data_IF_200396151135
#
_entry.id   IF_200396151135
#
_cell.length_a   1.000
_cell.length_b   1.000
_cell.length_c   1.000
_cell.angle_alpha   90.00
_cell.angle_beta   90.00
_cell.angle_gamma   90.00
#
_symmetry.space_group_name_H-M   'P 1'
#
loop_
_entity.id
_entity.type
_entity.pdbx_description
1 polymer ?
#
# COMPACT_ATOMS: atom_id res chain seq x y z
N UNK A 1 26.12 13.03 10.75
CA UNK A 1 25.31 12.44 9.54
C UNK A 1 23.97 11.50 9.94
N UNK A 2 23.12 12.04 9.35
CA UNK A 2 21.71 11.92 10.51
C UNK A 2 20.72 11.99 9.50
N UNK A 3 20.55 12.04 8.45
CA UNK A 3 19.21 13.09 7.52
C UNK A 3 18.71 11.86 6.72
N UNK A 4 19.17 10.33 6.24
CA UNK A 4 19.06 9.25 5.80
C UNK A 4 17.67 8.81 6.28
N UNK A 5 17.29 8.65 7.83
CA UNK A 5 16.67 7.70 7.99
C UNK A 5 14.83 8.42 7.93
N UNK A 6 14.94 9.44 7.97
CA UNK A 6 13.56 10.18 7.97
C UNK A 6 13.22 10.40 6.45
N UNK A 7 13.99 10.34 5.24
CA UNK A 7 13.92 10.21 3.87
C UNK A 7 13.76 8.69 3.88
N UNK A 8 13.92 7.79 4.41
CA UNK A 8 14.05 6.93 4.21
C UNK A 8 12.94 6.29 4.57
N UNK A 9 11.85 6.62 5.42
CA UNK A 9 10.83 6.12 6.00
C UNK A 9 9.69 6.71 5.29
N UNK A 10 10.15 7.99 4.95
CA UNK A 10 8.64 8.59 4.12
C UNK A 10 8.98 7.99 2.48
N UNK A 11 9.83 7.76 2.21
CA UNK A 11 10.19 6.55 0.38
C UNK A 11 9.43 5.49 0.88
N UNK A 12 10.04 4.75 2.35
CA UNK A 12 9.00 3.46 2.40
C UNK A 12 7.63 3.77 2.59
N UNK A 13 6.62 4.84 3.20
CA UNK A 13 5.49 4.78 3.14
C UNK A 13 5.01 5.04 2.08
N UNK A 14 5.53 5.84 1.30
CA UNK A 14 5.15 6.22 -0.34
C UNK A 14 4.99 5.30 -0.92
N UNK A 15 5.90 4.04 -1.04
CA UNK A 15 6.02 3.00 -1.82
C UNK A 15 5.17 2.02 -1.66
N UNK A 16 4.69 1.75 -0.10
CA UNK A 16 3.42 1.36 0.38
C UNK A 16 2.53 1.78 -0.27
N UNK A 17 2.05 3.05 -0.20
CA UNK A 17 1.16 3.60 -0.81
C UNK A 17 0.67 3.35 -2.21
N UNK A 18 1.31 2.98 -2.84
CA UNK A 18 1.43 2.96 -4.55
C UNK A 18 1.31 1.65 -4.78
N UNK A 19 1.94 1.04 -4.18
CA UNK A 19 1.60 -0.87 -4.26
C UNK A 19 -0.07 -0.90 -3.37
N UNK A 20 -0.80 -0.28 -2.67
CA UNK A 20 -2.13 -0.17 -1.98
C UNK A 20 -2.64 0.21 -3.40
N UNK A 21 -2.43 1.08 -4.11
CA UNK A 21 -3.22 1.74 -5.12
C UNK A 21 -3.05 0.76 -6.49
N UNK A 22 -1.88 -0.27 -6.65
CA UNK A 22 -2.04 -0.91 -7.67
C UNK A 22 -2.87 -2.19 -7.32
N UNK A 23 -3.36 -2.46 -6.05
CA UNK A 23 -3.83 -3.81 -5.54
C UNK A 23 -5.38 -3.36 -5.52
N UNK A 24 -5.21 -2.11 -6.14
CA UNK A 24 -6.80 -1.32 -5.90
C UNK A 24 -7.59 -0.85 -4.88
N UNK A 25 -6.90 -0.25 -4.26
CA UNK A 25 -7.48 -0.15 -2.31
C UNK A 25 -7.61 1.02 -2.04
N UNK A 26 -8.77 1.48 -1.42
CA UNK A 26 -9.33 2.33 -1.22
C UNK A 26 -8.58 3.14 -0.03
N UNK A 27 -8.10 4.55 0.44
CA UNK A 27 -7.39 5.15 1.10
C UNK A 27 -7.81 4.52 2.59
N UNK A 28 -8.92 4.45 3.06
CA UNK A 28 -9.17 3.50 3.96
C UNK A 28 -9.05 2.01 4.23
N UNK A 29 -8.77 0.97 3.20
CA UNK A 29 -8.01 -0.10 3.32
C UNK A 29 -6.85 0.04 3.29
N UNK A 30 -5.83 0.95 2.89
CA UNK A 30 -4.41 1.30 2.66
C UNK A 30 -4.43 1.92 4.42
N UNK A 31 -4.95 2.89 5.35
CA UNK A 31 -4.28 3.24 6.30
C UNK A 31 -4.62 2.06 7.19
N UNK A 32 -5.81 1.30 7.37
CA UNK A 32 -6.18 -0.15 8.27
C UNK A 32 -4.82 -1.02 7.65
N UNK A 33 -4.34 -1.10 6.29
CA UNK A 33 -3.82 -2.49 6.17
C UNK A 33 -2.15 -2.20 6.71
N UNK A 34 -1.69 -1.05 6.49
CA UNK A 34 -0.17 -0.35 6.54
C UNK A 34 -0.53 -0.26 8.83
N UNK A 35 -1.64 0.34 9.07
CA UNK A 35 -1.37 0.65 10.52
C UNK A 35 -1.59 -1.12 11.50
N UNK A 36 -2.68 -1.75 10.89
CA UNK A 36 -2.03 -3.45 11.71
C UNK A 36 -0.62 -3.82 10.92
N UNK A 37 0.00 -4.11 9.94
CA UNK A 37 0.97 -4.72 9.68
C UNK A 37 2.23 -4.08 9.52
N UNK A 38 2.39 -2.69 8.96
CA UNK A 38 3.38 -1.91 9.15
C UNK A 38 3.69 -1.00 10.42
N UNK A 39 2.46 -1.21 11.69
CA UNK A 39 2.53 -0.40 12.35
C UNK A 39 2.60 1.46 12.26
N UNK A 40 2.34 2.00 10.93
CA UNK A 40 2.72 3.11 10.83
C UNK A 40 1.18 3.78 10.62
N UNK A 41 1.10 4.62 11.31
CA UNK A 41 0.16 6.00 12.11
C UNK A 41 -0.39 5.96 10.50
N UNK A 42 -1.63 5.53 10.92
CA UNK A 42 -2.61 6.11 10.04
C UNK A 42 -2.66 7.77 9.51
N UNK A 43 -2.47 8.04 10.04
CA UNK A 43 -2.10 10.19 10.07
C UNK A 43 -1.31 10.07 8.82
N UNK A 44 0.25 9.79 9.19
CA UNK A 44 1.04 9.92 8.65
C UNK A 44 0.47 9.23 6.73
N UNK A 45 -0.20 8.25 6.70
CA UNK A 45 -0.57 7.24 5.78
C UNK A 45 -1.63 8.48 4.92
N UNK A 46 -2.29 8.78 5.32
CA UNK A 46 -3.67 9.50 5.22
C UNK A 46 -2.82 11.14 4.65
N UNK A 47 -1.59 11.68 5.18
CA UNK A 47 -1.18 12.57 5.01
C UNK A 47 -0.33 12.60 3.71
N UNK A 48 0.74 11.39 3.53
CA UNK A 48 1.47 11.11 2.28
C UNK A 48 0.13 10.96 1.26
N UNK A 49 -0.91 10.09 1.27
CA UNK A 49 -1.75 9.82 0.09
C UNK A 49 -2.53 11.39 -0.29
N UNK A 50 -3.25 12.24 0.96
CA UNK A 50 -3.30 13.36 0.44
C UNK A 50 -2.44 14.17 -0.60
N UNK A 51 -1.12 14.60 -0.19
CA UNK A 51 0.39 14.87 -1.38
C UNK A 51 -0.08 14.17 -2.62
N UNK A 52 0.25 13.30 -2.71
CA UNK A 52 0.09 12.19 -3.67
C UNK A 52 -1.26 12.50 -5.11
N UNK A 53 -2.47 12.04 -4.42
CA UNK A 53 -3.71 13.04 -4.85
C UNK A 53 -3.47 14.03 -4.96
N UNK A 54 -2.97 15.60 -4.65
CA UNK A 54 -2.79 16.91 -4.72
C UNK A 54 -1.99 17.02 -6.20
N UNK A 55 -0.64 16.14 -6.13
CA UNK A 55 0.34 16.15 -7.05
C UNK A 55 -0.01 15.38 -8.49
N UNK A 56 -1.07 14.13 -8.07
CA UNK A 56 -0.81 13.57 -9.13
C UNK A 56 -2.80 13.43 -9.45
N UNK A 57 -3.74 14.61 -9.38
CA UNK A 57 -5.22 14.48 -9.31
C UNK A 57 -5.95 13.48 -10.39
N UNK A 58 -4.84 13.18 -11.86
CA UNK A 58 -5.47 13.09 -13.14
C UNK A 58 -6.09 11.31 -13.10
N UNK A 59 -5.02 10.88 -12.18
CA UNK A 59 -3.87 9.63 -11.68
C UNK A 59 -5.02 9.25 -11.49
N UNK A 60 -5.73 10.37 -9.90
CA UNK A 60 -6.10 9.69 -8.79
C UNK A 60 -7.63 9.39 -9.22
N UNK A 61 -8.31 10.53 -10.21
CA UNK A 61 -9.75 10.43 -10.61
C UNK A 61 -9.73 9.44 -11.51
N UNK A 62 -8.97 9.06 -12.63
CA UNK A 62 -9.09 7.69 -13.25
C UNK A 62 -8.83 6.63 -12.31
N UNK A 63 -7.82 6.46 -11.53
CA UNK A 63 -8.01 5.32 -10.06
C UNK A 63 -9.61 5.52 -9.73
N UNK A 64 -9.94 6.34 -9.54
CA UNK A 64 -11.54 6.29 -8.16
C UNK A 64 -12.29 5.87 -9.57
N UNK A 65 -12.81 6.35 -10.79
CA UNK A 65 -13.52 5.89 -11.91
C UNK A 65 -13.20 4.14 -11.94
N UNK A 66 -12.10 3.88 -12.11
CA UNK A 66 -11.50 2.32 -12.38
C UNK A 66 -12.27 1.64 -11.35
N UNK A 67 -11.98 2.10 -10.12
CA UNK A 67 -12.09 1.56 -8.99
C UNK A 67 -13.73 1.07 -8.76
N UNK A 68 -14.68 2.41 -9.54
CA UNK A 68 -16.39 2.32 -9.09
C UNK A 68 -16.68 1.67 -10.44
N UNK A 69 -16.38 1.66 -11.74
CA UNK A 69 -16.98 0.58 -12.60
C UNK A 69 -16.62 -0.98 -12.22
N UNK A 70 -15.09 -1.13 -11.41
CA UNK A 70 -15.07 -2.70 -10.47
C UNK A 70 -16.18 -2.75 -9.75
N UNK A 71 -16.32 -2.26 -8.64
CA UNK A 71 -17.33 -2.32 -7.55
C UNK A 71 -18.79 -1.98 -7.70
N UNK A 72 -19.69 -0.95 -9.10
CA UNK A 72 -20.69 -1.26 -9.16
C UNK A 72 -21.11 -2.53 -10.41
N UNK A 73 -22.09 -2.99 -10.79
CA UNK A 73 -22.69 -3.71 -11.82
C UNK A 73 -24.35 -2.74 -11.96
N UNK A 74 -24.05 -1.82 -12.04
CA UNK A 74 -25.06 -1.10 -12.62
C UNK A 74 -24.66 0.02 -14.68
N UNK A 75 -25.37 0.02 -15.02
CA UNK A 75 -26.21 -0.85 -16.13
C UNK A 75 -25.55 -0.74 -17.85
N UNK A 76 -25.56 -1.61 -17.98
CA UNK A 76 -26.21 -1.87 -19.14
C UNK A 76 -27.10 -3.35 -18.92
N UNK A 77 -28.62 -3.12 -18.77
CA UNK A 77 -29.54 -3.95 -18.76
C UNK A 77 -29.61 -5.15 -19.07
N UNK A 78 -29.74 -6.30 -18.18
CA UNK A 78 -30.09 -7.59 -18.47
C UNK A 78 -29.77 -8.64 -17.05
N UNK A 79 -30.75 -9.11 -16.67
CA UNK A 79 -31.07 -10.34 -15.89
C UNK A 79 -29.86 -11.27 -15.61
N UNK A 80 -29.56 -11.40 -13.99
CA UNK A 80 -28.92 -12.38 -13.57
C UNK A 80 -28.66 -12.12 -12.26
N UNK A 81 -29.07 -12.46 -10.94
CA UNK A 81 -28.90 -13.39 -10.15
C UNK A 81 -27.97 -13.17 -9.00
N UNK A 82 -28.31 -12.79 -7.80
CA UNK A 82 -27.49 -13.80 -6.69
C UNK A 82 -26.12 -13.88 -5.92
N UNK A 83 -26.27 -13.06 -4.75
CA UNK A 83 -24.76 -13.36 -3.74
C UNK A 83 -23.30 -13.22 -4.33
N UNK A 84 -23.21 -12.04 -3.82
CA UNK A 84 -21.98 -11.60 -4.04
C UNK A 84 -21.25 -11.22 -2.12
N UNK A 85 -21.65 -11.99 -1.35
CA UNK A 85 -21.36 -11.88 0.04
C UNK A 85 -20.05 -12.19 0.68
N UNK A 86 -19.35 -13.58 -0.42
CA UNK A 86 -18.27 -14.48 -0.27
C UNK A 86 -17.05 -13.93 -0.85
N UNK A 87 -16.99 -12.47 -1.45
CA UNK A 87 -15.96 -12.30 -2.59
C UNK A 87 -14.94 -11.31 -1.85
N UNK A 88 -15.27 -10.69 -0.18
CA UNK A 88 -14.52 -9.58 0.28
C UNK A 88 -13.47 -10.25 1.33
N UNK A 89 -13.68 -11.64 1.56
CA UNK A 89 -12.35 -11.96 2.44
C UNK A 89 -10.83 -12.37 1.84
N UNK A 90 -11.20 -12.63 0.52
CA UNK A 90 -10.15 -13.10 -0.32
C UNK A 90 -8.95 -12.41 -1.12
N UNK A 91 -8.97 -10.46 -0.68
CA UNK A 91 -8.11 -9.93 -0.90
C UNK A 91 -7.19 -8.91 0.17
N UNK A 92 -7.92 -9.57 0.94
CA UNK A 92 -6.57 -9.21 2.80
C UNK A 92 -5.98 -10.19 2.56
N UNK A 93 -5.71 -11.31 2.23
CA UNK A 93 -4.59 -12.41 2.63
C UNK A 93 -4.00 -12.27 1.58
N UNK A 94 -3.94 -11.68 0.44
CA UNK A 94 -3.08 -11.56 -0.49
C UNK A 94 -2.17 -10.51 -0.02
N UNK A 95 -2.60 -9.29 0.35
CA UNK A 95 -1.78 -8.13 0.53
C UNK A 95 -0.73 -8.35 1.82
N UNK A 96 -1.62 -9.36 3.05
CA UNK A 96 -1.29 -9.26 3.88
C UNK A 96 0.73 -10.10 3.98
N UNK A 97 0.26 -10.96 2.74
CA UNK A 97 1.96 -11.73 2.70
C UNK A 97 2.84 -10.49 1.58
N UNK A 98 2.33 -9.37 1.63
CA UNK A 98 3.29 -8.63 0.01
C UNK A 98 4.23 -7.42 1.33
N UNK A 99 2.63 -7.25 2.59
CA UNK A 99 3.31 -5.84 3.11
C UNK A 99 4.78 -6.37 4.13
N UNK A 100 4.23 -7.79 4.77
CA UNK A 100 4.97 -8.25 5.64
C UNK A 100 6.58 -8.93 4.98
N UNK A 101 6.61 -8.85 3.62
CA UNK A 101 7.96 -9.10 2.62
C UNK A 101 8.43 -7.91 2.86
N UNK A 102 8.02 -7.05 2.50
CA UNK A 102 8.43 -4.99 2.83
C UNK A 102 9.36 -4.91 4.09
N UNK A 103 8.82 -5.43 4.93
CA UNK A 103 9.17 -5.19 6.89
C UNK A 103 10.63 -6.12 6.62
N UNK A 104 10.73 -7.62 6.00
CA UNK A 104 11.43 -8.14 6.14
C UNK A 104 12.98 -8.35 5.76
N UNK A 105 12.94 -7.22 4.76
CA UNK A 105 14.14 -6.78 3.62
C UNK A 105 14.86 -6.04 4.90
N UNK A 106 14.48 -5.31 5.51
CA UNK A 106 15.18 -4.18 6.00
C UNK A 106 16.51 -4.87 7.73
N UNK A 107 15.99 -6.46 7.66
CA UNK A 107 16.60 -6.96 8.79
C UNK A 107 18.40 -8.15 8.17
N UNK A 108 18.19 -7.70 7.11
CA UNK A 108 19.50 -8.21 6.02
C UNK A 108 20.20 -7.21 6.09
N UNK A 109 20.81 -6.66 6.38
CA UNK A 109 22.41 -5.25 6.63
C UNK A 109 22.62 -5.80 8.45
N UNK A 110 23.30 -7.43 8.31
CA UNK A 110 24.27 -7.68 9.37
C UNK A 110 24.52 -8.43 8.52
N UNK A 111 26.01 -8.51 7.58
CA UNK A 111 26.74 -9.55 6.88
C UNK A 111 27.75 -8.30 6.25
N UNK A 112 29.16 -8.57 7.62
CA UNK A 112 30.40 -8.53 7.11
C UNK A 112 31.20 -7.61 6.27
N UNK A 113 31.72 -6.58 7.35
CA UNK A 113 33.22 -6.32 7.03
C UNK A 113 33.62 -5.61 8.10
N UNK A 114 33.85 -6.49 9.05
CA UNK A 114 35.41 -6.08 9.96
C UNK A 114 36.70 -7.18 9.56
N UNK A 115 36.85 -6.85 8.62
CA UNK A 115 38.46 -6.13 8.71
C UNK A 115 39.31 -7.15 9.00
N UNK A 116 40.17 -8.24 7.77
CA UNK A 116 41.41 -8.83 8.40
C UNK A 116 42.03 -7.47 7.69
N UNK A 117 43.15 -6.85 8.32
CA UNK A 117 44.22 -6.41 8.41
C UNK A 117 44.28 -6.03 9.62
N UNK A 118 46.00 -5.65 10.16
CA UNK A 118 47.08 -6.42 9.79
C UNK A 118 47.85 -6.25 11.02
N UNK A 119 48.76 -7.24 11.73
CA UNK A 119 50.23 -7.52 12.03
C UNK A 119 50.35 -7.96 12.88
#
# INVERSE_FOLDING_TARGET
>A
MGSDSSAKYIHMVQHLIEECIVFNMSKEECMEALSKHANIQPVITSTVWKELEKENKEFFEAYRKRREERSSPTSTSTSGSSTQRQRRQGIDEILVLAAAAAAAATSTSSRRNDDDDDE
#
